data_IF_023192444032
#
_entry.id   IF_023192444032
#
_cell.length_a   1.000
_cell.length_b   1.000
_cell.length_c   1.000
_cell.angle_alpha   90.00
_cell.angle_beta   90.00
_cell.angle_gamma   90.00
#
_symmetry.space_group_name_H-M   'P 1'
#
loop_
_entity.id
_entity.type
_entity.pdbx_description
1 polymer ?
#
# COMPACT_ATOMS: atom_id res chain seq x y z
N UNK A 1 11.79 -14.70 28.75
CA UNK A 1 12.65 -14.34 27.45
C UNK A 1 14.11 -13.42 28.13
N UNK A 2 15.09 -14.21 27.40
CA UNK A 2 16.37 -13.56 27.13
C UNK A 2 16.54 -12.48 26.42
N UNK A 3 15.93 -11.24 26.96
CA UNK A 3 16.64 -10.01 25.87
C UNK A 3 17.87 -9.97 26.37
N UNK A 4 18.45 -8.95 25.28
CA UNK A 4 19.62 -8.89 24.60
C UNK A 4 19.70 -7.80 25.70
N UNK A 5 20.87 -7.94 26.45
CA UNK A 5 21.07 -6.87 27.64
C UNK A 5 21.36 -4.97 27.27
N UNK A 6 21.99 -4.92 25.74
CA UNK A 6 22.45 -4.08 25.50
C UNK A 6 21.33 -3.16 25.29
N UNK A 7 19.98 -3.70 24.69
CA UNK A 7 18.45 -2.95 24.15
C UNK A 7 17.74 -2.44 25.09
N UNK A 8 17.53 -3.41 26.11
CA UNK A 8 16.52 -3.77 26.85
C UNK A 8 14.93 -3.62 25.90
N UNK A 9 15.43 -4.21 24.84
CA UNK A 9 14.29 -4.87 23.98
C UNK A 9 14.86 -5.78 22.87
N UNK A 10 13.65 -6.60 22.34
CA UNK A 10 13.67 -7.79 21.54
C UNK A 10 14.03 -7.01 20.21
N UNK A 11 15.04 -7.47 19.35
CA UNK A 11 15.05 -6.91 18.57
C UNK A 11 14.59 -7.94 17.23
N UNK A 12 13.10 -7.89 16.49
CA UNK A 12 12.53 -9.06 15.65
C UNK A 12 13.62 -9.23 14.42
N UNK A 13 14.53 -8.80 14.36
CA UNK A 13 15.28 -8.94 12.64
C UNK A 13 16.16 -10.14 12.99
N UNK A 14 16.54 -10.66 11.78
CA UNK A 14 17.41 -12.00 11.61
C UNK A 14 18.99 -11.26 11.88
N UNK A 15 19.64 -12.12 12.56
CA UNK A 15 19.91 -12.92 13.36
C UNK A 15 19.28 -13.13 14.35
N UNK A 16 19.05 -11.71 15.08
CA UNK A 16 18.59 -11.72 16.57
C UNK A 16 17.48 -12.60 17.22
N UNK A 17 16.23 -11.88 16.46
CA UNK A 17 15.40 -13.24 16.92
C UNK A 17 15.18 -14.74 16.98
N UNK A 18 16.16 -15.15 16.10
CA UNK A 18 16.59 -16.64 15.85
C UNK A 18 17.39 -17.33 16.82
N UNK A 19 18.01 -16.16 18.12
CA UNK A 19 18.28 -16.49 19.41
C UNK A 19 17.57 -16.59 20.75
N UNK A 20 16.15 -16.15 20.35
CA UNK A 20 15.06 -15.93 21.54
C UNK A 20 14.66 -17.64 21.77
N UNK A 21 14.57 -17.97 22.73
CA UNK A 21 13.67 -18.97 23.24
C UNK A 21 12.98 -18.53 24.49
N UNK A 22 11.84 -19.42 24.15
CA UNK A 22 10.20 -19.16 24.96
C UNK A 22 10.02 -20.65 26.25
N UNK A 23 9.97 -21.04 26.89
CA UNK A 23 9.67 -22.05 27.99
C UNK A 23 7.89 -22.27 27.52
N UNK A 24 7.88 -23.19 27.36
CA UNK A 24 6.51 -24.16 27.09
C UNK A 24 6.06 -24.08 28.33
N UNK A 25 5.00 -23.49 28.60
CA UNK A 25 4.14 -23.41 29.39
C UNK A 25 3.14 -24.68 30.02
N UNK A 26 2.92 -25.50 29.27
CA UNK A 26 2.54 -26.95 29.42
C UNK A 26 3.40 -28.32 29.80
N UNK A 27 4.74 -27.82 29.45
CA UNK A 27 6.18 -28.83 29.21
C UNK A 27 7.27 -28.64 30.08
N UNK A 28 7.40 -27.41 29.96
CA UNK A 28 8.54 -26.47 30.33
C UNK A 28 9.89 -26.66 29.59
N UNK A 29 9.44 -26.90 27.99
CA UNK A 29 11.18 -27.33 27.43
C UNK A 29 11.15 -25.85 26.74
N UNK A 30 12.41 -25.54 26.04
CA UNK A 30 12.74 -24.21 25.48
C UNK A 30 12.30 -24.73 23.78
N UNK A 31 11.53 -23.56 23.57
CA UNK A 31 10.72 -23.04 22.13
C UNK A 31 11.75 -22.17 21.48
N UNK A 32 11.76 -22.65 20.17
CA UNK A 32 12.39 -21.89 19.13
C UNK A 32 11.55 -21.51 18.31
N UNK A 33 11.73 -20.12 17.77
CA UNK A 33 11.29 -19.96 16.63
C UNK A 33 10.76 -20.66 15.31
N UNK A 34 10.14 -21.04 14.84
CA UNK A 34 9.82 -21.85 13.54
C UNK A 34 10.67 -20.78 12.52
N UNK A 35 11.28 -21.78 11.93
CA UNK A 35 12.56 -20.95 10.90
C UNK A 35 11.79 -20.03 9.44
N UNK A 36 10.29 -20.85 9.21
CA UNK A 36 9.71 -20.32 8.35
C UNK A 36 9.01 -18.93 8.17
N UNK A 37 9.36 -18.07 7.50
CA UNK A 37 8.51 -16.58 7.50
C UNK A 37 6.86 -16.50 6.75
N UNK A 38 6.21 -16.43 7.57
CA UNK A 38 5.11 -16.12 6.80
C UNK A 38 5.17 -15.34 6.05
N UNK A 39 4.28 -15.50 4.80
CA UNK A 39 4.46 -14.81 3.56
C UNK A 39 3.68 -13.04 4.05
N UNK A 40 4.33 -12.44 3.28
CA UNK A 40 4.00 -10.99 3.81
C UNK A 40 2.12 -10.47 2.67
N UNK A 41 2.51 -11.10 2.12
CA UNK A 41 0.77 -11.27 1.48
C UNK A 41 -0.48 -12.06 2.26
N UNK A 42 -0.25 -13.14 3.20
CA UNK A 42 -0.82 -13.23 3.61
C UNK A 42 -1.23 -12.21 4.92
N UNK A 43 -0.19 -11.58 5.84
CA UNK A 43 -0.24 -10.29 6.79
C UNK A 43 -1.72 -9.06 5.67
N UNK A 44 -0.89 -8.96 4.63
CA UNK A 44 -1.81 -7.84 3.80
C UNK A 44 -3.31 -8.03 3.35
N UNK A 45 -3.75 -9.57 3.61
CA UNK A 45 -4.48 -10.17 3.03
C UNK A 45 -5.64 -10.57 4.27
N UNK A 46 -5.17 -10.28 5.38
CA UNK A 46 -5.74 -10.22 6.52
C UNK A 46 -6.46 -9.09 7.13
N UNK A 47 -5.18 -7.74 6.63
CA UNK A 47 -6.31 -6.75 6.57
C UNK A 47 -7.68 -6.27 7.24
N UNK A 48 -8.73 -6.81 6.48
CA UNK A 48 -10.06 -6.25 6.41
C UNK A 48 -10.22 -6.64 8.37
N UNK A 49 -9.89 -7.99 8.34
CA UNK A 49 -10.05 -8.18 9.93
C UNK A 49 -9.62 -8.03 10.78
N UNK A 50 -8.14 -7.92 10.52
CA UNK A 50 -7.18 -7.52 11.73
C UNK A 50 -6.47 -6.07 11.97
N UNK A 51 -7.22 -5.46 11.08
CA UNK A 51 -7.55 -3.88 11.48
C UNK A 51 -8.18 -3.67 12.63
N UNK A 52 -9.37 -4.56 12.70
CA UNK A 52 -10.27 -4.47 14.09
C UNK A 52 -10.47 -5.36 15.11
N UNK A 53 -8.71 -5.97 15.05
CA UNK A 53 -8.85 -7.28 15.82
C UNK A 53 -9.76 -8.10 15.83
N UNK A 54 -10.59 -8.25 15.00
CA UNK A 54 -11.22 -9.34 15.12
C UNK A 54 -11.20 -10.80 15.32
N UNK A 55 -11.95 -11.79 15.99
CA UNK A 55 -12.90 -11.24 16.24
C UNK A 55 -13.37 -11.22 17.84
N UNK A 56 -11.88 -10.70 18.52
CA UNK A 56 -11.59 -10.48 19.73
C UNK A 56 -12.65 -9.10 20.22
N UNK A 57 -11.99 -7.82 19.41
CA UNK A 57 -12.64 -6.51 19.63
C UNK A 57 -13.16 -6.10 18.28
N UNK A 58 -14.03 -4.77 18.32
CA UNK A 58 -14.31 -4.08 16.95
C UNK A 58 -15.24 -4.89 16.32
N UNK A 59 -16.03 -6.10 16.98
CA UNK A 59 -16.94 -6.86 16.03
C UNK A 59 -17.85 -6.01 15.53
N UNK A 60 -18.59 -5.13 15.87
CA UNK A 60 -19.68 -4.08 14.89
C UNK A 60 -18.95 -3.18 13.79
N UNK A 61 -18.02 -2.85 14.38
CA UNK A 61 -17.44 -1.51 13.23
C UNK A 61 -17.00 -2.63 11.94
N UNK A 62 -16.35 -3.83 12.08
CA UNK A 62 -16.29 -5.13 11.37
C UNK A 62 -17.37 -5.29 10.67
N UNK A 63 -18.05 -6.03 11.01
CA UNK A 63 -19.74 -6.02 10.73
C UNK A 63 -20.09 -4.65 9.63
N UNK A 64 -19.66 -3.47 10.15
CA UNK A 64 -20.62 -1.95 9.25
C UNK A 64 -19.36 -2.03 7.89
N UNK A 65 -18.45 -2.49 7.56
CA UNK A 65 -17.30 -1.70 6.95
C UNK A 65 -16.95 -3.16 6.25
N UNK A 66 -17.38 -4.26 6.19
CA UNK A 66 -16.75 -5.65 5.89
C UNK A 66 -18.35 -6.05 4.68
N UNK A 67 -17.69 -5.89 3.92
CA UNK A 67 -16.72 -5.91 2.47
C UNK A 67 -16.70 -4.44 2.32
N UNK A 68 -15.66 -3.97 2.42
CA UNK A 68 -15.03 -2.65 1.90
C UNK A 68 -16.28 -2.05 0.26
N UNK A 69 -15.98 -1.27 0.63
CA UNK A 69 -17.00 -0.50 -1.11
C UNK A 69 -16.10 -0.49 -2.37
N UNK A 70 -14.91 -0.29 -1.90
CA UNK A 70 -14.15 -0.66 -3.06
C UNK A 70 -12.32 -0.47 -2.12
N UNK A 71 -11.56 -1.45 -3.08
CA UNK A 71 -10.53 -0.89 -3.16
C UNK A 71 -9.53 -0.44 -4.51
N UNK A 72 -8.36 0.29 -3.85
CA UNK A 72 -7.97 0.87 -5.61
C UNK A 72 -6.74 0.49 -5.75
N UNK A 73 -5.66 -0.66 -6.50
CA UNK A 73 -4.42 -0.74 -6.76
C UNK A 73 -4.24 -0.55 -8.28
N UNK A 74 -3.25 -0.74 -8.93
CA UNK A 74 -2.10 -1.24 -9.78
C UNK A 74 -2.73 -2.79 -10.31
N UNK A 75 -2.85 -3.11 -11.73
CA UNK A 75 -3.02 -4.24 -12.25
C UNK A 75 -2.37 -5.32 -11.97
N UNK A 76 -1.28 -5.30 -11.34
CA UNK A 76 -0.10 -6.43 -11.02
C UNK A 76 -0.75 -6.81 -9.33
N UNK A 77 -1.63 -6.25 -8.99
CA UNK A 77 -2.32 -6.71 -7.39
C UNK A 77 -3.00 -7.71 -7.71
N UNK A 78 -3.51 -8.44 -9.12
CA UNK A 78 -4.22 -9.24 -9.39
C UNK A 78 -3.60 -10.81 -8.76
N UNK A 79 -2.10 -10.66 -8.74
CA UNK A 79 -1.44 -11.19 -8.61
C UNK A 79 -0.37 -11.20 -6.94
N UNK A 80 -1.31 -10.66 -6.04
CA UNK A 80 -1.02 -10.22 -4.90
C UNK A 80 -1.98 -9.76 -4.05
N UNK A 81 -2.13 -8.25 -3.55
CA UNK A 81 -3.00 -8.17 -2.81
C UNK A 81 -4.96 -8.50 -3.08
N UNK A 82 -5.00 -8.14 -3.98
CA UNK A 82 -6.25 -8.84 -3.99
C UNK A 82 -6.69 -10.01 -4.89
N UNK A 83 -5.98 -10.53 -4.79
CA UNK A 83 -5.76 -12.14 -4.58
C UNK A 83 -5.77 -12.46 -2.97
N UNK A 84 -4.85 -12.35 -2.25
CA UNK A 84 -5.16 -12.54 -0.95
C UNK A 84 -5.83 -12.17 -0.11
N UNK A 85 -6.49 -11.05 -0.40
CA UNK A 85 -7.97 -10.31 0.36
C UNK A 85 -8.96 -11.35 0.15
N UNK A 86 -9.18 -11.84 -1.24
CA UNK A 86 -9.91 -12.65 -1.49
C UNK A 86 -9.90 -14.06 -1.53
N UNK A 87 -8.79 -14.52 -1.76
CA UNK A 87 -8.29 -15.78 -0.96
C UNK A 87 -9.08 -15.81 0.58
N UNK A 88 -7.90 -15.33 1.18
CA UNK A 88 -8.25 -15.54 3.18
C UNK A 88 -10.13 -15.18 3.65
N UNK A 89 -10.52 -14.05 2.96
CA UNK A 89 -12.09 -13.70 2.86
C UNK A 89 -12.78 -14.71 2.49
N UNK A 90 -12.41 -15.37 1.76
CA UNK A 90 -13.64 -15.91 1.04
C UNK A 90 -12.81 -17.69 1.94
N UNK A 91 -12.15 -17.93 2.29
CA UNK A 91 -11.82 -18.83 3.46
C UNK A 91 -12.78 -18.93 4.61
N UNK A 92 -12.49 -17.05 5.19
CA UNK A 92 -12.81 -17.44 6.82
C UNK A 92 -14.19 -16.67 6.50
N UNK A 93 -14.77 -16.31 6.34
CA UNK A 93 -16.21 -15.65 5.74
C UNK A 93 -17.08 -16.13 4.97
N UNK A 94 -16.67 -16.92 3.78
CA UNK A 94 -17.86 -17.36 2.37
C UNK A 94 -17.69 -15.99 1.64
N UNK A 95 -17.34 -14.91 1.78
CA UNK A 95 -17.63 -13.60 1.57
C UNK A 95 -16.52 -13.10 0.74
N UNK A 96 -16.46 -12.06 -0.34
CA UNK A 96 -15.44 -11.41 -0.68
C UNK A 96 -15.35 -10.14 0.00
N UNK A 97 -14.31 -9.50 0.25
CA UNK A 97 -13.91 -8.52 1.25
C UNK A 97 -14.14 -7.25 0.80
N UNK A 98 -14.62 -7.33 -0.50
CA UNK A 98 -14.94 -5.36 -1.43
C UNK A 98 -15.76 -6.28 -2.69
N UNK A 99 -17.02 -4.83 -2.83
CA UNK A 99 -17.73 -4.75 -3.25
C UNK A 99 -17.04 -4.42 -5.40
N UNK A 100 -16.38 -3.22 -4.78
CA UNK A 100 -16.12 -2.87 -6.35
C UNK A 100 -14.00 -2.96 -5.93
N UNK A 101 -13.75 -2.93 -7.16
CA UNK A 101 -12.13 -2.83 -7.34
C UNK A 101 -12.01 -1.64 -8.94
N UNK A 102 -11.02 -0.36 -8.50
CA UNK A 102 -10.62 0.15 -9.60
C UNK A 102 -9.28 -0.04 -9.56
N UNK A 103 -9.28 -0.69 -10.76
CA UNK A 103 -7.68 -1.09 -11.10
C UNK A 103 -7.16 -0.11 -12.11
N UNK A 104 -5.91 0.25 -11.52
CA UNK A 104 -4.83 1.22 -12.23
C UNK A 104 -3.94 1.17 -13.27
N UNK A 105 -3.73 1.96 -14.00
CA UNK A 105 -2.42 0.71 -14.89
C UNK A 105 -0.87 1.62 -14.34
N UNK A 106 -0.14 1.13 -14.68
CA UNK A 106 1.77 0.86 -14.76
C UNK A 106 1.53 2.86 -14.73
N UNK A 107 2.22 3.15 -13.99
CA UNK A 107 3.10 4.85 -14.29
C UNK A 107 4.18 4.18 -14.98
N UNK A 108 4.84 4.89 -16.70
CA UNK A 108 5.56 4.32 -17.39
C UNK A 108 6.32 6.08 -17.33
N UNK A 109 7.81 5.85 -17.74
CA UNK A 109 8.75 6.95 -18.31
C UNK A 109 7.80 7.89 -19.66
N UNK A 110 8.07 8.75 -19.86
CA UNK A 110 7.93 9.80 -20.96
C UNK A 110 8.02 9.25 -22.04
N UNK A 111 8.44 8.03 -22.42
CA UNK A 111 9.09 7.16 -23.87
C UNK A 111 7.90 5.99 -23.63
N UNK A 112 7.24 5.67 -22.45
CA UNK A 112 6.16 4.50 -22.38
C UNK A 112 6.72 3.75 -22.20
N UNK A 113 7.91 3.41 -21.56
CA UNK A 113 9.15 2.31 -21.02
C UNK A 113 8.50 2.24 -19.63
N UNK A 114 7.91 0.66 -19.00
CA UNK A 114 8.38 0.56 -17.49
C UNK A 114 9.54 0.77 -16.58
N UNK A 115 9.28 1.73 -15.70
CA UNK A 115 10.49 2.60 -14.42
C UNK A 115 10.86 1.63 -13.92
N UNK A 116 12.51 1.40 -13.74
CA UNK A 116 12.65 0.46 -13.07
C UNK A 116 14.33 1.63 -12.40
N UNK A 117 14.69 1.49 -11.25
CA UNK A 117 15.86 1.93 -10.75
C UNK A 117 16.76 1.01 -11.32
N UNK A 118 17.24 0.01 -11.98
CA UNK A 118 18.48 -0.66 -12.86
C UNK A 118 18.22 -0.01 -14.09
N UNK A 119 17.86 0.26 -14.78
CA UNK A 119 17.16 0.97 -15.58
C UNK A 119 17.87 2.75 -15.77
N UNK A 120 17.46 3.48 -14.62
CA UNK A 120 17.92 4.72 -14.42
C UNK A 120 16.98 5.76 -14.88
N UNK A 121 15.50 5.28 -15.34
CA UNK A 121 14.89 6.16 -15.60
C UNK A 121 13.34 6.22 -15.21
N UNK A 122 13.58 5.59 -13.46
CA UNK A 122 12.45 5.79 -12.23
C UNK A 122 12.79 7.51 -12.08
N UNK A 123 11.56 7.71 -11.77
CA UNK A 123 11.48 9.40 -11.21
C UNK A 123 10.99 9.18 -9.79
N UNK A 124 12.04 10.17 -8.84
CA UNK A 124 11.87 10.13 -7.71
C UNK A 124 10.91 10.60 -7.23
N UNK A 125 9.98 9.94 -6.15
CA UNK A 125 8.46 10.91 -6.39
C UNK A 125 8.82 12.20 -5.48
N UNK A 126 9.49 12.39 -4.19
CA UNK A 126 9.84 13.62 -3.23
C UNK A 126 10.45 14.64 -4.39
N UNK A 127 11.29 14.11 -5.01
CA UNK A 127 12.20 15.56 -5.88
C UNK A 127 11.06 15.68 -6.54
N UNK A 128 9.86 14.82 -7.44
CA UNK A 128 9.19 15.71 -8.42
C UNK A 128 7.78 16.79 -7.37
N UNK A 129 7.44 16.10 -6.07
CA UNK A 129 6.66 16.74 -5.18
C UNK A 129 7.20 18.10 -5.05
N UNK A 130 8.76 18.20 -4.47
CA UNK A 130 9.06 19.21 -4.18
C UNK A 130 9.60 20.63 -5.95
N UNK A 131 9.41 20.06 -7.05
CA UNK A 131 9.80 20.12 -8.25
C UNK A 131 8.37 20.86 -8.58
N UNK A 132 7.03 20.35 -8.34
CA UNK A 132 6.26 20.69 -8.66
C UNK A 132 4.92 20.66 -7.80
N UNK A 133 4.89 20.20 -6.86
CA UNK A 133 3.98 20.37 -5.79
C UNK A 133 2.76 18.81 -6.15
N UNK A 134 2.51 18.90 -4.72
CA UNK A 134 1.22 17.48 -4.49
C UNK A 134 0.15 17.38 -5.51
N UNK A 135 -0.58 18.90 -5.60
CA UNK A 135 -1.75 19.31 -6.54
C UNK A 135 -1.52 19.04 -7.91
N UNK A 136 -0.75 19.71 -8.71
CA UNK A 136 -0.09 19.72 -9.61
C UNK A 136 -0.16 18.25 -10.36
N UNK A 137 0.92 17.04 -9.56
CA UNK A 137 0.75 16.14 -10.00
C UNK A 137 -0.36 15.28 -10.01
N UNK A 138 -1.46 15.46 -8.67
CA UNK A 138 -2.46 14.52 -8.12
C UNK A 138 -3.28 15.10 -9.84
N UNK A 139 -3.45 15.99 -9.73
CA UNK A 139 -3.96 16.86 -11.15
C UNK A 139 -3.86 16.14 -12.47
N UNK A 140 -2.46 16.29 -13.34
CA UNK A 140 -2.23 15.22 -13.85
C UNK A 140 -2.36 13.76 -13.61
N UNK A 141 -2.17 13.10 -12.75
CA UNK A 141 -3.00 11.80 -12.31
C UNK A 141 -4.21 11.65 -12.34
N UNK A 142 -5.56 12.52 -12.54
CA UNK A 142 -6.71 12.83 -12.52
C UNK A 142 -7.17 12.91 -13.84
N UNK A 143 -6.34 13.64 -14.80
CA UNK A 143 -7.04 14.30 -15.82
C UNK A 143 -6.41 13.77 -17.28
N UNK A 144 -4.93 12.87 -17.13
CA UNK A 144 -4.55 12.66 -18.01
C UNK A 144 -4.62 11.58 -18.66
N UNK A 145 -5.32 10.24 -17.94
CA UNK A 145 -6.52 9.51 -18.97
C UNK A 145 -6.75 8.48 -18.20
N UNK A 146 -8.21 7.58 -18.90
CA UNK A 146 -8.52 6.90 -17.78
C UNK A 146 -8.00 6.06 -16.66
N UNK A 147 -8.25 5.73 -15.69
CA UNK A 147 -7.51 5.66 -14.46
C UNK A 147 -7.01 4.06 -14.88
N UNK A 148 -7.34 2.87 -15.65
CA UNK A 148 -7.03 1.29 -15.95
C UNK A 148 -5.89 1.51 -16.64
N UNK A 149 -5.41 2.86 -17.86
CA UNK A 149 -4.31 3.10 -19.02
C UNK A 149 -3.28 3.29 -18.26
N UNK A 150 -2.17 2.70 -18.78
CA UNK A 150 -1.18 3.22 -18.13
C UNK A 150 -0.90 4.75 -18.83
N UNK A 151 0.18 5.31 -17.68
CA UNK A 151 -0.11 6.38 -17.66
C UNK A 151 1.69 6.90 -17.85
N UNK A 152 2.05 7.67 -19.00
CA UNK A 152 3.40 8.27 -19.13
C UNK A 152 3.96 9.71 -18.56
N UNK A 153 4.51 9.39 -17.35
CA UNK A 153 4.81 10.06 -16.45
C UNK A 153 6.07 11.33 -17.36
N UNK A 154 5.33 12.69 -17.38
CA UNK A 154 6.38 13.80 -17.84
C UNK A 154 6.38 14.92 -17.02
N UNK A 155 7.15 15.59 -16.23
CA UNK A 155 7.33 16.96 -15.97
C UNK A 155 6.98 17.84 -16.75
N UNK A 156 6.69 17.98 -18.03
CA UNK A 156 6.65 19.04 -19.01
C UNK A 156 4.90 19.28 -18.09
N UNK A 157 4.29 17.86 -18.63
CA UNK A 157 3.06 17.52 -19.00
C UNK A 157 2.11 18.51 -17.70
N UNK A 158 2.69 17.83 -16.57
CA UNK A 158 2.49 18.18 -15.29
C UNK A 158 2.43 19.89 -14.73
N UNK A 159 3.33 20.23 -15.40
CA UNK A 159 4.15 21.80 -15.30
C UNK A 159 2.22 22.73 -16.20
N UNK A 160 2.65 21.87 -16.89
CA UNK A 160 1.20 22.45 -18.30
C UNK A 160 0.09 22.38 -17.27
N UNK A 161 -0.32 21.13 -17.25
CA UNK A 161 -1.56 21.26 -16.47
C UNK A 161 -1.64 22.47 -14.82
N UNK A 162 -0.90 22.69 -14.67
CA UNK A 162 -0.54 23.81 -13.23
C UNK A 162 -0.65 24.85 -13.94
N UNK A 163 0.15 25.32 -14.86
CA UNK A 163 -0.15 26.36 -15.82
C UNK A 163 -1.72 26.40 -16.13
N UNK A 164 -1.88 25.31 -17.20
CA UNK A 164 -3.45 25.97 -17.32
C UNK A 164 -4.35 26.13 -16.76
N UNK A 165 -4.94 25.28 -15.60
CA UNK A 165 -5.70 25.43 -14.75
C UNK A 165 -5.48 25.96 -13.47
N UNK A 166 -4.64 25.35 -12.89
CA UNK A 166 -4.22 26.06 -11.41
C UNK A 166 -4.28 27.46 -11.27
N UNK A 167 -3.25 27.90 -12.94
CA UNK A 167 -2.68 28.96 -12.62
C UNK A 167 -3.79 30.01 -13.02
N UNK A 168 -4.68 29.96 -14.12
CA UNK A 168 -6.08 29.71 -14.42
C UNK A 168 -7.25 30.36 -13.60
N UNK A 169 -7.33 29.43 -12.58
CA UNK A 169 -8.15 29.13 -11.56
C UNK A 169 -7.64 30.32 -10.43
N UNK A 170 -6.47 30.27 -9.67
CA UNK A 170 -5.79 31.36 -8.84
C UNK A 170 -5.69 33.29 -9.72
N UNK A 171 -5.90 33.07 -10.74
CA UNK A 171 -5.58 34.36 -11.42
C UNK A 171 -7.84 34.66 -11.08
N UNK A 172 -8.29 33.84 -11.38
CA UNK A 172 -9.43 34.16 -11.79
C UNK A 172 -10.17 34.27 -9.95
N UNK A 173 -9.80 33.25 -9.43
CA UNK A 173 -9.81 33.84 -7.93
C UNK A 173 -9.62 35.19 -7.46
N UNK A 174 -8.04 35.52 -7.79
CA UNK A 174 -8.26 37.16 -7.97
C UNK A 174 -8.58 37.88 -7.96
N UNK A 175 -9.02 37.88 -9.04
CA UNK A 175 -9.63 38.79 -9.65
C UNK A 175 -11.28 39.34 -9.54
N UNK A 176 -11.75 38.11 -8.15
CA UNK A 176 -13.10 38.52 -7.43
C UNK A 176 -12.92 39.02 -5.93
N UNK A 177 -11.54 38.68 -5.53
CA UNK A 177 -11.16 39.29 -3.96
C UNK A 177 -10.52 41.06 -4.07
#
# INVERSE_FOLDING_TARGET
VSGNERTKTVEFHRPYIDEVTITCPECGKQMKRVPEVIDCWFDSGAMPFAQHHYPFENKDLFEQQFPADFISEAVDQTRGWFYSLLAESTLLFNKAPYKNVIVMGHVQDENGQKMSKSKGNAVDPFNALETYGADAIRWYFYTSSAPWLPKRFSGKAVQEGQRKFMGTLWNTCLLYT
#
